data_IF_633428435158
#
_entry.id   IF_633428435158
#
_cell.length_a   1.000
_cell.length_b   1.000
_cell.length_c   1.000
_cell.angle_alpha   90.00
_cell.angle_beta   90.00
_cell.angle_gamma   90.00
#
_symmetry.space_group_name_H-M   'P 1'
#
loop_
_entity.id
_entity.type
_entity.pdbx_description
1 polymer ?
#
# COMPACT_ATOMS: atom_id res chain seq x y z
N UNK A 1 6.22 31.78 -11.95
CA UNK A 1 5.38 31.59 -11.31
C UNK A 1 4.24 31.72 -11.92
N UNK A 2 2.91 30.83 -12.15
CA UNK A 2 1.67 30.22 -12.93
C UNK A 2 0.88 31.56 -12.86
N UNK A 3 0.48 32.00 -14.23
CA UNK A 3 -0.89 33.25 -14.08
C UNK A 3 -2.10 32.88 -13.61
N UNK A 4 -2.38 31.09 -13.70
CA UNK A 4 -3.31 30.73 -12.68
C UNK A 4 -3.13 29.53 -12.44
N UNK A 5 -4.21 28.81 -12.10
CA UNK A 5 -4.37 27.22 -11.35
C UNK A 5 -4.36 26.35 -12.50
N UNK A 6 -5.57 27.12 -13.62
CA UNK A 6 -5.88 26.16 -14.35
C UNK A 6 -4.67 25.59 -15.12
N UNK A 7 -3.79 26.90 -15.87
CA UNK A 7 -2.66 26.56 -16.46
C UNK A 7 -1.41 26.20 -15.60
N UNK A 8 -1.59 25.89 -14.33
CA UNK A 8 -0.38 25.04 -13.30
C UNK A 8 -1.24 23.73 -13.79
N UNK A 9 -2.39 23.29 -13.36
CA UNK A 9 -3.16 22.02 -13.81
C UNK A 9 -2.55 21.45 -15.27
N UNK A 10 -2.97 22.12 -15.60
CA UNK A 10 -2.76 21.36 -17.51
C UNK A 10 -0.88 21.33 -17.57
N UNK A 11 -0.28 22.31 -17.20
CA UNK A 11 1.17 22.15 -17.05
C UNK A 11 1.61 20.64 -16.61
N UNK A 12 1.19 20.50 -15.19
CA UNK A 12 1.50 19.05 -14.23
C UNK A 12 0.90 17.89 -14.97
N UNK A 13 -0.40 18.25 -15.53
CA UNK A 13 -0.87 16.75 -16.17
C UNK A 13 0.17 16.24 -17.51
N UNK A 14 0.66 17.37 -18.09
CA UNK A 14 1.16 17.03 -19.28
C UNK A 14 2.93 16.71 -18.62
N UNK A 15 3.30 17.39 -18.00
CA UNK A 15 5.06 17.19 -18.04
C UNK A 15 5.10 15.59 -16.77
N UNK A 16 6.10 14.94 -17.49
CA UNK A 16 6.34 13.17 -16.81
C UNK A 16 7.65 13.91 -15.89
N UNK A 17 6.92 14.01 -14.60
CA UNK A 17 7.85 14.66 -13.53
C UNK A 17 9.25 14.08 -13.68
N UNK A 18 9.16 12.68 -14.50
CA UNK A 18 10.54 12.04 -13.94
C UNK A 18 11.35 12.21 -14.89
N UNK A 19 11.43 13.26 -15.85
CA UNK A 19 12.19 13.98 -16.46
C UNK A 19 13.04 15.42 -15.67
N UNK A 20 12.22 15.34 -14.65
CA UNK A 20 12.81 16.83 -13.62
C UNK A 20 13.19 16.53 -12.54
N UNK A 21 13.39 15.29 -12.20
CA UNK A 21 14.04 14.64 -10.88
C UNK A 21 15.34 13.69 -11.13
N UNK A 22 16.32 14.25 -10.91
CA UNK A 22 17.90 13.60 -11.47
C UNK A 22 17.49 12.58 -10.19
N UNK A 23 17.85 11.10 -10.65
CA UNK A 23 17.94 9.62 -10.11
C UNK A 23 18.82 10.36 -8.79
N UNK A 24 19.63 10.77 -9.00
CA UNK A 24 21.04 10.74 -7.99
C UNK A 24 20.43 11.80 -6.45
N UNK A 25 19.58 12.62 -6.65
CA UNK A 25 19.16 13.02 -5.29
C UNK A 25 18.23 12.29 -4.89
N UNK A 26 17.55 11.41 -5.38
CA UNK A 26 16.54 10.69 -4.17
C UNK A 26 17.73 9.72 -3.20
N UNK A 27 17.42 10.00 -1.77
CA UNK A 27 17.82 9.78 -1.01
C UNK A 27 17.19 8.56 -0.41
N UNK A 28 17.50 7.52 -0.01
CA UNK A 28 16.80 6.42 0.93
C UNK A 28 16.31 7.08 2.04
N UNK A 29 15.08 7.41 2.27
CA UNK A 29 14.18 7.93 3.24
C UNK A 29 14.36 6.82 3.80
N UNK A 30 14.44 6.65 5.27
CA UNK A 30 13.59 6.09 6.47
C UNK A 30 12.44 6.92 7.12
N UNK A 31 11.42 6.38 6.72
CA UNK A 31 10.33 7.03 7.64
C UNK A 31 10.26 6.53 9.42
N UNK A 32 10.50 6.41 10.18
CA UNK A 32 10.98 6.30 11.35
C UNK A 32 9.51 6.64 12.10
N UNK A 33 8.67 7.98 11.79
CA UNK A 33 7.68 8.14 12.46
C UNK A 33 6.43 7.98 11.59
N UNK A 34 6.41 7.55 10.57
CA UNK A 34 5.16 7.24 9.06
C UNK A 34 5.10 6.17 10.25
N UNK A 35 3.74 6.36 11.42
CA UNK A 35 2.88 5.46 11.94
C UNK A 35 2.14 4.79 11.04
N UNK A 36 2.24 3.30 10.93
CA UNK A 36 1.41 2.70 9.81
C UNK A 36 0.06 2.37 10.05
N UNK A 37 -0.86 3.42 9.80
CA UNK A 37 -1.83 3.73 10.12
C UNK A 37 -3.17 2.10 9.76
N UNK A 38 -3.21 2.12 10.65
CA UNK A 38 -4.56 1.00 10.28
C UNK A 38 -5.82 1.58 9.98
N UNK A 39 -6.61 1.22 8.92
CA UNK A 39 -7.30 1.59 8.85
C UNK A 39 -8.66 0.33 9.30
N UNK A 40 -9.67 0.59 9.69
CA UNK A 40 -10.78 -0.44 10.06
C UNK A 40 -11.70 -0.26 8.54
N UNK A 41 -11.33 -1.54 8.25
CA UNK A 41 -12.40 -2.10 6.74
C UNK A 41 -13.40 -3.30 7.02
N UNK A 42 -14.65 -3.59 6.51
CA UNK A 42 -15.64 -4.30 6.66
C UNK A 42 -15.21 -5.04 5.25
N UNK A 43 -14.73 -6.27 5.13
CA UNK A 43 -14.61 -7.07 3.97
C UNK A 43 -15.53 -8.14 4.49
N UNK A 44 -16.46 -8.55 3.22
CA UNK A 44 -17.16 -9.99 2.73
C UNK A 44 -16.37 -10.50 2.37
N UNK A 45 -15.99 -12.03 2.91
CA UNK A 45 -15.85 -13.26 2.76
C UNK A 45 -16.23 -14.47 2.37
N UNK A 46 -15.98 -15.59 2.11
CA UNK A 46 -16.91 -16.85 2.20
C UNK A 46 -16.33 -17.86 3.32
N UNK A 47 -18.08 -17.95 4.27
CA UNK A 47 -17.70 -18.59 5.56
C UNK A 47 -16.28 -19.70 5.47
N UNK A 48 -16.27 -20.42 4.56
CA UNK A 48 -15.57 -21.49 4.16
C UNK A 48 -14.37 -21.25 4.29
N UNK A 49 -14.04 -20.07 3.52
CA UNK A 49 -12.56 -19.46 3.21
C UNK A 49 -12.26 -19.02 4.82
N UNK A 50 -12.92 -18.39 5.76
CA UNK A 50 -12.82 -17.80 6.75
C UNK A 50 -12.34 -19.04 7.80
N UNK A 51 -13.10 -20.16 7.69
CA UNK A 51 -12.64 -21.44 8.16
C UNK A 51 -11.39 -21.66 8.04
N UNK A 52 -10.92 -22.19 7.13
CA UNK A 52 -9.45 -22.42 6.73
C UNK A 52 -8.15 -21.80 6.81
N UNK A 53 -8.47 -20.33 7.02
CA UNK A 53 -7.76 -19.45 7.61
C UNK A 53 -7.61 -19.53 9.08
N UNK A 54 -8.77 -19.95 9.57
CA UNK A 54 -8.97 -19.89 10.83
C UNK A 54 -7.75 -21.16 11.51
N UNK A 55 -8.38 -22.15 11.19
CA UNK A 55 -7.72 -23.68 11.02
C UNK A 55 -5.97 -23.84 11.06
N UNK A 56 -5.42 -22.58 9.40
CA UNK A 56 -4.19 -21.85 9.09
C UNK A 56 -3.39 -21.81 10.18
N UNK A 57 -3.79 -20.84 10.88
CA UNK A 57 -3.56 -19.47 12.23
C UNK A 57 -3.31 -20.22 12.98
N UNK A 58 -4.26 -21.37 13.48
CA UNK A 58 -4.16 -22.32 15.00
C UNK A 58 -3.04 -23.05 14.55
N UNK A 59 -2.39 -23.69 13.38
CA UNK A 59 -1.39 -24.48 13.06
C UNK A 59 -0.03 -23.76 13.49
N UNK A 60 -0.38 -22.48 13.17
CA UNK A 60 0.99 -21.74 12.52
C UNK A 60 0.85 -21.26 14.53
N UNK A 61 0.04 -21.62 14.82
CA UNK A 61 0.01 -20.77 16.42
C UNK A 61 0.27 -19.03 16.47
N UNK A 62 -1.01 -18.58 15.28
CA UNK A 62 -1.03 -17.25 15.09
C UNK A 62 -2.38 -16.56 15.20
N UNK A 63 -2.90 -15.34 16.12
CA UNK A 63 -4.08 -14.92 15.47
C UNK A 63 -4.36 -14.66 13.81
N UNK A 64 -5.68 -15.49 13.96
CA UNK A 64 -5.90 -15.30 11.81
C UNK A 64 -6.25 -14.21 11.24
N UNK A 65 -6.49 -13.34 11.84
CA UNK A 65 -6.18 -11.72 11.39
C UNK A 65 -4.63 -11.24 10.98
N UNK A 66 -3.82 -12.17 12.08
CA UNK A 66 -2.23 -11.63 11.45
C UNK A 66 -1.98 -12.27 10.30
N UNK A 67 -2.44 -13.66 10.40
CA UNK A 67 -2.38 -14.84 8.88
C UNK A 67 -2.77 -13.67 7.57
N UNK A 68 -3.96 -13.35 7.84
CA UNK A 68 -4.90 -12.36 7.13
C UNK A 68 -4.19 -10.99 6.39
N UNK A 69 -3.50 -10.50 7.10
CA UNK A 69 -2.59 -9.68 6.54
C UNK A 69 -1.23 -10.10 6.00
N UNK A 70 -1.17 -10.88 6.35
CA UNK A 70 0.45 -11.67 5.61
C UNK A 70 0.00 -12.09 4.66
N UNK A 71 -1.03 -12.62 4.09
CA UNK A 71 -1.25 -13.18 2.57
C UNK A 71 -1.50 -11.59 2.25
N UNK A 72 -2.46 -10.99 2.57
CA UNK A 72 -3.07 -9.50 1.75
C UNK A 72 -1.41 -9.12 1.00
N UNK A 73 -0.13 -8.65 2.14
CA UNK A 73 0.35 -8.67 1.95
C UNK A 73 1.29 -9.40 0.83
N UNK A 74 1.39 -10.59 0.93
CA UNK A 74 2.25 -11.11 0.29
C UNK A 74 1.83 -10.62 -1.61
N UNK A 75 0.27 -10.94 -1.72
CA UNK A 75 -0.43 -11.17 -2.66
C UNK A 75 0.08 -10.12 -3.80
N UNK A 76 -0.05 -8.72 -2.84
CA UNK A 76 0.14 -7.31 -3.57
C UNK A 76 1.62 -7.20 -3.90
N UNK A 77 2.78 -8.01 -3.05
CA UNK A 77 4.15 -8.11 -3.19
C UNK A 77 4.20 -8.78 -4.59
N UNK A 78 3.63 -9.90 -4.68
CA UNK A 78 3.38 -11.13 -5.94
C UNK A 78 3.23 -10.39 -7.14
N UNK A 79 2.31 -9.38 -7.56
CA UNK A 79 1.98 -8.74 -8.81
C UNK A 79 2.71 -7.64 -8.82
N UNK A 80 3.60 -7.31 -8.77
CA UNK A 80 4.52 -6.74 -9.21
C UNK A 80 6.04 -7.68 -9.75
#
# INVERSE_FOLDING_TARGET
AFKNEDEERDFWDRTDMTDYFDKNDFVPVMFPNLKPTSASISLRIPGYLLMRLKERANKLDVPYQSLMKQYIARGIASDI
#
